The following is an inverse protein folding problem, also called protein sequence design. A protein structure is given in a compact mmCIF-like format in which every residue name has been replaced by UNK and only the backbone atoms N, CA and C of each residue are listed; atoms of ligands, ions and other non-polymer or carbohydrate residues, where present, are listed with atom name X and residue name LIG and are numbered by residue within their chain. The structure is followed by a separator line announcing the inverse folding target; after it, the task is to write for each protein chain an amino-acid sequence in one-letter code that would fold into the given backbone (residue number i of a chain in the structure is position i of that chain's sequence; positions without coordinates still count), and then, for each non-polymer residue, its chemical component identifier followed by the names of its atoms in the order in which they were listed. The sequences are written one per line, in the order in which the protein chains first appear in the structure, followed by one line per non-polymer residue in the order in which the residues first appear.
data_IF_983999786534
#
_entry.id   IF_983999786534
#
_cell.length_a   1.000
_cell.length_b   1.000
_cell.length_c   1.000
_cell.angle_alpha   90.00
_cell.angle_beta   90.00
_cell.angle_gamma   90.00
#
_symmetry.space_group_name_H-M   'P 1'
#
loop_
_entity.id
_entity.type
_entity.pdbx_description
1 polymer ?
#
# COMPACT_ATOMS: atom_id res chain seq x y z
N UNK A 1 -60.08 -49.01 -33.11
CA UNK A 1 -59.18 -48.73 -34.30
C UNK A 1 -59.55 -47.31 -34.60
N UNK A 2 -58.65 -45.95 -34.55
CA UNK A 2 -57.25 -45.83 -35.17
C UNK A 2 -56.80 -44.68 -33.94
N UNK A 3 -55.52 -45.21 -33.24
CA UNK A 3 -54.23 -44.77 -33.77
C UNK A 3 -53.51 -43.57 -34.17
N UNK A 4 -53.20 -42.55 -33.22
CA UNK A 4 -51.52 -41.98 -33.15
C UNK A 4 -51.87 -40.42 -33.59
N UNK A 5 -51.31 -39.59 -32.46
CA UNK A 5 -49.57 -38.96 -32.67
C UNK A 5 -49.49 -37.85 -32.02
N UNK A 6 -48.56 -38.79 -30.69
CA UNK A 6 -48.01 -37.36 -29.54
C UNK A 6 -46.72 -36.94 -30.67
N UNK A 7 -46.56 -36.05 -30.77
CA UNK A 7 -45.13 -35.24 -31.42
C UNK A 7 -44.32 -34.77 -29.78
N UNK A 8 -43.21 -34.81 -30.40
CA UNK A 8 -42.07 -34.47 -28.78
C UNK A 8 -41.48 -32.95 -28.87
N UNK A 9 -41.65 -32.15 -27.67
CA UNK A 9 -41.13 -30.61 -28.41
C UNK A 9 -39.98 -31.23 -27.48
N UNK A 10 -38.73 -30.91 -28.69
CA UNK A 10 -37.53 -30.80 -28.55
C UNK A 10 -37.05 -29.18 -28.49
N UNK A 11 -36.27 -29.03 -27.25
CA UNK A 11 -35.62 -28.18 -26.98
C UNK A 11 -35.84 -26.52 -27.26
N UNK A 12 -35.73 -25.46 -26.41
CA UNK A 12 -34.43 -25.29 -26.30
C UNK A 12 -34.19 -24.12 -25.49
N UNK A 13 -33.32 -23.74 -24.45
CA UNK A 13 -32.66 -22.74 -23.66
C UNK A 13 -31.51 -22.92 -23.47
N UNK A 14 -30.06 -22.63 -23.95
CA UNK A 14 -29.50 -22.42 -23.29
C UNK A 14 -28.76 -20.71 -23.67
N UNK A 15 -29.47 -19.96 -23.84
CA UNK A 15 -28.59 -19.12 -24.66
C UNK A 15 -28.40 -17.93 -23.87
N UNK A 16 -28.99 -17.82 -22.77
CA UNK A 16 -29.29 -16.88 -21.45
C UNK A 16 -27.65 -17.11 -20.85
N UNK A 17 -27.45 -17.96 -20.56
CA UNK A 17 -26.04 -18.02 -19.59
C UNK A 17 -24.67 -17.57 -20.01
N UNK A 18 -24.50 -17.62 -21.35
CA UNK A 18 -23.27 -17.61 -22.47
C UNK A 18 -23.21 -15.57 -22.53
N UNK A 19 -24.46 -15.52 -22.71
CA UNK A 19 -24.39 -13.64 -22.85
C UNK A 19 -24.07 -13.02 -21.62
N UNK A 20 -24.66 -13.51 -20.25
CA UNK A 20 -23.60 -12.66 -18.89
C UNK A 20 -22.83 -13.06 -18.89
N UNK A 21 -22.11 -14.31 -19.19
CA UNK A 21 -20.43 -14.96 -19.13
C UNK A 21 -19.79 -13.79 -19.80
N UNK A 22 -19.77 -13.61 -21.04
CA UNK A 22 -19.28 -13.14 -22.19
C UNK A 22 -18.77 -11.41 -21.36
N UNK A 23 -20.12 -10.93 -21.18
CA UNK A 23 -20.43 -9.12 -20.69
C UNK A 23 -19.47 -9.13 -19.44
N UNK A 24 -19.28 -10.33 -18.63
CA UNK A 24 -18.12 -10.05 -17.46
C UNK A 24 -17.14 -10.11 -18.03
N UNK A 25 -16.77 -11.49 -18.76
CA UNK A 25 -15.71 -11.43 -19.74
C UNK A 25 -14.69 -10.17 -20.08
N UNK A 26 -15.72 -9.16 -21.06
CA UNK A 26 -15.48 -7.94 -21.50
C UNK A 26 -15.45 -6.59 -20.40
N UNK A 27 -15.87 -6.30 -19.15
CA UNK A 27 -15.87 -5.73 -18.07
C UNK A 27 -14.64 -6.10 -17.01
N UNK A 28 -14.31 -7.34 -16.90
CA UNK A 28 -13.13 -7.99 -16.14
C UNK A 28 -11.93 -7.01 -17.19
N UNK A 29 -11.84 -7.63 -18.54
CA UNK A 29 -10.79 -6.67 -19.43
C UNK A 29 -10.18 -5.41 -19.39
N UNK A 30 -11.78 -5.01 -19.47
CA UNK A 30 -11.36 -3.37 -19.39
C UNK A 30 -11.16 -2.62 -18.04
N UNK A 31 -11.43 -3.41 -16.89
CA UNK A 31 -11.08 -2.79 -15.24
C UNK A 31 -9.99 -3.07 -15.15
N UNK A 32 -9.30 -4.42 -16.21
CA UNK A 32 -7.66 -4.62 -15.90
C UNK A 32 -6.86 -3.94 -17.19
N UNK A 33 -7.49 -3.08 -17.95
CA UNK A 33 -7.06 -2.66 -18.64
C UNK A 33 -6.85 -0.93 -17.87
N UNK A 34 -7.81 -0.35 -17.24
CA UNK A 34 -7.62 0.77 -16.62
C UNK A 34 -6.64 0.82 -15.63
N UNK A 35 -6.64 0.00 -14.98
CA UNK A 35 -5.53 -1.13 -13.62
C UNK A 35 -4.37 -0.55 -14.29
N UNK A 36 -3.99 -1.44 -15.49
CA UNK A 36 -2.37 -1.65 -16.31
C UNK A 36 -2.35 0.11 -16.41
N UNK A 37 -3.07 0.90 -17.28
CA UNK A 37 -2.82 2.11 -17.88
C UNK A 37 -2.57 2.85 -16.41
N UNK A 38 -3.30 2.91 -15.63
CA UNK A 38 -2.59 4.01 -14.52
C UNK A 38 -1.25 3.77 -13.98
N UNK A 39 -0.52 2.53 -14.27
CA UNK A 39 0.85 2.01 -13.89
C UNK A 39 1.30 3.07 -15.11
N UNK A 40 1.34 2.30 -15.98
CA UNK A 40 1.80 2.84 -17.29
C UNK A 40 1.81 4.35 -17.36
N UNK A 41 0.38 4.98 -17.53
CA UNK A 41 0.28 6.49 -17.60
C UNK A 41 1.49 7.44 -16.54
N UNK A 42 1.11 6.41 -15.82
CA UNK A 42 1.93 7.39 -14.30
C UNK A 42 3.98 7.15 -14.45
N UNK A 43 4.14 6.29 -15.32
CA UNK A 43 5.50 6.09 -15.93
C UNK A 43 6.65 5.28 -15.17
N UNK A 44 5.63 4.39 -14.15
CA UNK A 44 5.95 3.27 -13.39
C UNK A 44 5.92 1.70 -14.07
N UNK A 45 5.98 1.37 -15.19
CA UNK A 45 5.91 -0.05 -15.83
C UNK A 45 7.75 -0.35 -15.89
N UNK A 46 8.86 0.58 -15.46
CA UNK A 46 9.60 -0.30 -15.63
C UNK A 46 10.39 -1.15 -14.12
N UNK A 47 9.73 -0.47 -12.88
CA UNK A 47 9.46 -1.04 -11.56
C UNK A 47 8.40 -1.83 -11.38
N UNK A 48 6.75 -1.31 -11.90
CA UNK A 48 5.92 -2.13 -11.60
C UNK A 48 5.15 -2.72 -12.87
N UNK A 49 4.37 -4.01 -12.83
CA UNK A 49 3.97 -4.86 -13.61
C UNK A 49 2.59 -4.90 -12.98
N UNK A 50 1.58 -5.34 -13.84
CA UNK A 50 0.24 -5.62 -13.83
C UNK A 50 -0.40 -7.09 -14.41
N UNK A 51 -0.53 -7.99 -13.20
CA UNK A 51 -0.53 -9.33 -14.19
C UNK A 51 -2.40 -9.45 -13.60
N UNK A 52 -3.00 -9.79 -14.93
CA UNK A 52 -4.55 -10.14 -14.56
C UNK A 52 -4.90 -11.27 -14.72
N UNK A 53 -5.46 -12.04 -14.13
CA UNK A 53 -5.87 -13.49 -13.71
C UNK A 53 -7.09 -13.65 -12.61
N UNK A 54 -7.50 -14.79 -12.35
CA UNK A 54 -8.48 -15.43 -11.40
C UNK A 54 -9.07 -14.22 -11.36
N UNK A 55 -10.16 -13.06 -11.83
CA UNK A 55 -11.01 -11.68 -11.22
C UNK A 55 -9.94 -10.58 -10.67
N UNK A 56 -8.51 -10.96 -10.54
CA UNK A 56 -7.76 -9.91 -9.60
C UNK A 56 -6.98 -8.93 -11.06
N UNK A 57 -6.47 -8.09 -10.72
CA UNK A 57 -5.25 -7.25 -11.33
C UNK A 57 -4.20 -7.59 -10.14
N UNK A 58 -2.80 -7.94 -10.36
CA UNK A 58 -1.80 -8.16 -9.50
C UNK A 58 -1.53 -7.44 -9.78
N UNK A 59 -0.79 -6.10 -9.01
CA UNK A 59 0.07 -4.90 -8.78
C UNK A 59 1.45 -5.61 -8.05
N UNK A 60 2.65 -5.80 -8.94
CA UNK A 60 3.52 -6.51 -8.75
C UNK A 60 4.55 -5.18 -8.71
N UNK A 61 5.41 -5.50 -7.52
CA UNK A 61 6.70 -4.84 -7.10
C UNK A 61 7.68 -5.20 -6.34
N UNK A 62 8.65 -4.36 -5.89
CA UNK A 62 9.26 -4.54 -4.73
C UNK A 62 9.33 -3.41 -3.38
N UNK A 63 7.91 -2.89 -3.46
CA UNK A 63 8.01 -2.06 -2.36
C UNK A 63 8.68 -1.02 -2.34
N UNK A 64 9.66 -0.78 -3.12
CA UNK A 64 11.28 -0.03 -3.02
C UNK A 64 11.22 1.21 -3.64
N UNK A 65 10.37 2.25 -3.72
CA UNK A 65 10.39 4.03 -4.23
C UNK A 65 11.90 3.87 -4.85
N UNK A 66 12.01 4.96 -5.95
CA UNK A 66 13.03 5.91 -6.29
C UNK A 66 12.96 7.33 -5.94
N UNK A 67 12.12 7.81 -4.64
CA UNK A 67 12.64 9.07 -4.48
C UNK A 67 12.85 9.05 -2.42
N UNK A 68 12.53 10.26 -2.29
CA UNK A 68 13.14 10.48 -0.96
C UNK A 68 12.86 9.30 -0.06
N UNK A 69 13.14 8.66 0.86
CA UNK A 69 12.80 8.36 1.87
C UNK A 69 13.47 8.28 3.32
N UNK A 70 12.54 7.88 4.18
CA UNK A 70 13.35 8.37 5.73
C UNK A 70 13.65 9.48 6.53
N UNK A 71 14.47 10.25 5.20
CA UNK A 71 15.21 12.22 6.03
C UNK A 71 14.13 12.65 6.58
N UNK A 72 14.34 13.17 7.49
CA UNK A 72 13.54 14.24 8.87
C UNK A 72 12.74 13.53 9.45
N UNK A 73 12.45 12.09 9.55
CA UNK A 73 11.58 11.78 10.15
C UNK A 73 12.44 12.03 11.88
N UNK A 74 11.54 12.46 12.76
CA UNK A 74 11.82 12.93 14.16
C UNK A 74 11.09 11.59 14.85
N UNK A 75 10.04 11.05 14.92
CA UNK A 75 9.87 10.17 15.78
C UNK A 75 9.81 8.83 15.20
N UNK A 76 11.25 8.56 14.61
CA UNK A 76 11.90 6.98 14.17
C UNK A 76 11.13 5.41 15.19
N UNK A 77 11.03 4.42 13.90
CA UNK A 77 10.49 3.20 15.10
C UNK A 77 12.40 2.58 14.90
N UNK A 78 12.91 2.57 14.48
CA UNK A 78 14.23 2.15 14.02
C UNK A 78 14.09 0.97 12.88
N UNK A 79 13.31 1.10 12.32
CA UNK A 79 13.33 0.61 11.12
C UNK A 79 13.52 1.36 9.61
N UNK A 80 13.82 0.01 8.64
CA UNK A 80 15.28 1.22 7.17
C UNK A 80 13.71 0.27 5.79
N UNK A 81 13.95 1.09 4.97
CA UNK A 81 13.12 0.28 4.08
C UNK A 81 14.09 -0.69 3.05
N UNK A 82 13.64 -2.19 3.26
CA UNK A 82 14.52 -3.34 2.74
C UNK A 82 13.06 -3.00 1.44
N UNK A 83 13.61 -3.53 -0.24
CA UNK A 83 12.44 -4.14 -0.92
C UNK A 83 12.01 -5.70 -0.97
N UNK A 84 10.73 -5.51 -0.99
CA UNK A 84 10.34 -6.89 -0.61
C UNK A 84 9.73 -7.37 -2.30
N UNK A 85 10.97 -8.10 -2.28
CA UNK A 85 10.91 -8.62 -4.00
C UNK A 85 9.53 -9.56 -4.75
N UNK A 86 8.52 -9.02 -5.57
CA UNK A 86 7.70 -9.65 -5.74
C UNK A 86 6.53 -9.69 -4.72
N UNK A 87 6.18 -8.56 -4.14
CA UNK A 87 5.38 -8.17 -3.19
C UNK A 87 4.29 -7.97 -4.67
N UNK A 88 3.18 -8.74 -4.53
CA UNK A 88 1.92 -8.82 -5.41
C UNK A 88 0.78 -8.02 -4.44
N UNK A 89 0.04 -7.30 -4.73
CA UNK A 89 -1.36 -6.21 -4.36
C UNK A 89 -2.32 -7.08 -5.78
N UNK A 90 -3.19 -7.80 -4.60
CA UNK A 90 -4.53 -8.42 -5.55
C UNK A 90 -5.64 -7.14 -5.51
N UNK A 91 -5.57 -6.82 -6.75
CA UNK A 91 -7.54 -5.62 -7.03
C UNK A 91 -7.94 -6.69 -7.30
N UNK A 92 -9.23 -6.47 -6.84
CA UNK A 92 -10.98 -6.90 -7.67
C UNK A 92 -10.76 -6.26 -8.79
N UNK A 93 -11.17 -7.17 -9.90
CA UNK A 93 -12.08 -6.55 -11.18
C UNK A 93 -13.37 -6.57 -10.83
N UNK A 94 -14.39 -7.20 -10.24
CA UNK A 94 -15.03 -6.19 -9.91
C UNK A 94 -15.29 -6.40 -8.44
N UNK A 95 -16.73 -5.01 -8.30
CA UNK A 95 -16.40 -4.45 -6.78
C UNK A 95 -17.63 -4.71 -6.24
N UNK A 96 -17.97 -4.76 -5.08
CA UNK A 96 -19.52 -4.23 -4.07
C UNK A 96 -19.58 -3.80 -3.18
N UNK A 97 -20.11 -2.42 -3.14
CA UNK A 97 -19.92 -1.70 -2.27
C UNK A 97 -20.42 -2.50 -0.77
N UNK A 98 -19.83 -1.82 0.08
CA UNK A 98 -20.69 -2.45 1.98
C UNK A 98 -21.03 -1.48 2.37
N UNK A 99 -22.22 -1.56 3.43
CA UNK A 99 -22.74 -0.51 4.81
C UNK A 99 -21.85 -0.43 5.25
N UNK A 100 -21.14 -1.29 5.64
CA UNK A 100 -19.95 -1.24 6.80
C UNK A 100 -18.44 -1.40 6.62
N UNK A 101 -17.45 -0.36 7.03
CA UNK A 101 -15.97 -0.46 6.44
C UNK A 101 -15.13 -1.72 7.07
N UNK A 102 -14.39 -1.76 6.61
CA UNK A 102 -13.97 -2.91 6.59
C UNK A 102 -12.21 -2.19 7.12
N UNK A 103 -11.39 -2.83 8.56
CA UNK A 103 -10.17 -2.19 9.11
C UNK A 103 -9.52 -3.53 8.89
N UNK A 104 -7.91 -2.61 8.89
CA UNK A 104 -6.79 -4.20 9.08
C UNK A 104 -5.64 -3.16 9.69
N UNK A 105 -4.38 -3.77 11.02
CA UNK A 105 -3.37 -3.69 11.04
C UNK A 105 -2.66 -3.86 9.85
N UNK A 106 -2.84 -3.43 8.67
CA UNK A 106 -1.59 -3.92 7.59
C UNK A 106 -1.98 -2.54 6.42
N UNK A 107 -1.56 -2.89 4.93
CA UNK A 107 -1.59 -2.02 4.01
C UNK A 107 -3.34 -2.29 3.80
N UNK A 108 -4.07 -0.91 2.99
CA UNK A 108 -5.40 -1.08 2.47
C UNK A 108 -5.64 -1.08 1.16
N UNK A 109 -4.14 -0.64 0.57
CA UNK A 109 -4.12 -0.54 -1.46
C UNK A 109 -2.35 -0.44 -1.35
N UNK A 110 -2.27 -0.18 -2.77
CA UNK A 110 -1.12 0.07 -2.88
C UNK A 110 -0.87 1.57 -4.21
N UNK A 111 0.02 1.89 -3.97
CA UNK A 111 0.14 3.26 -5.05
C UNK A 111 0.30 2.46 -6.30
N UNK A 112 0.24 3.78 -7.58
CA UNK A 112 0.62 3.13 -8.58
C UNK A 112 2.31 2.70 -8.51
N UNK A 113 3.22 3.10 -8.02
CA UNK A 113 4.54 3.17 -7.91
C UNK A 113 4.41 1.59 -7.04
N UNK A 114 4.09 0.99 -6.66
CA UNK A 114 4.00 -0.32 -5.88
C UNK A 114 4.48 -0.26 -4.72
N UNK A 115 4.19 0.97 -4.10
CA UNK A 115 4.16 0.82 -2.30
C UNK A 115 2.80 0.75 -1.71
N UNK A 116 3.02 0.16 -1.00
CA UNK A 116 1.81 0.15 -0.04
C UNK A 116 1.56 1.22 0.53
N UNK A 117 -0.24 1.30 0.82
CA UNK A 117 -0.84 2.12 1.29
C UNK A 117 -1.29 1.94 2.44
N UNK A 118 -1.12 2.03 3.68
CA UNK A 118 -1.86 2.02 5.14
C UNK A 118 -2.66 3.22 5.90
N UNK A 119 -3.41 2.85 6.64
CA UNK A 119 -4.31 3.98 7.11
C UNK A 119 -3.14 5.03 8.31
N UNK A 120 -3.42 5.73 8.76
CA UNK A 120 -2.95 7.21 8.90
C UNK A 120 -2.47 7.06 10.08
N UNK A 121 -2.30 5.61 10.90
CA UNK A 121 -1.95 5.06 12.31
C UNK A 121 -0.80 4.33 12.20
N UNK A 122 0.38 4.54 13.42
CA UNK A 122 1.30 3.37 13.62
C UNK A 122 1.37 2.15 13.48
N UNK A 123 0.07 1.92 13.42
CA UNK A 123 -0.31 0.47 13.67
C UNK A 123 -1.74 -0.18 15.16
N UNK A 124 -1.59 -1.46 14.83
CA UNK A 124 -2.53 -1.75 15.62
C UNK A 124 -3.96 -1.53 15.19
N UNK A 125 -5.07 -2.54 14.74
CA UNK A 125 -5.94 -2.44 13.68
C UNK A 125 -7.33 -1.42 14.89
N UNK A 126 -7.49 -0.20 14.18
CA UNK A 126 -8.61 0.41 14.60
C UNK A 126 -9.99 -0.68 14.54
N UNK A 127 -10.69 -0.35 15.90
CA UNK A 127 -12.34 -0.47 15.74
C UNK A 127 -13.18 0.28 14.56
N UNK A 128 -14.32 -0.12 13.93
CA UNK A 128 -15.33 0.56 13.57
C UNK A 128 -15.69 1.99 14.42
N UNK A 129 -15.51 1.51 15.52
CA UNK A 129 -15.99 2.72 16.51
C UNK A 129 -14.68 4.18 16.57
N UNK A 130 -13.21 3.02 16.05
CA UNK A 130 -12.06 4.40 16.32
C UNK A 130 -12.22 5.25 14.99
N UNK A 131 -12.69 4.86 13.96
CA UNK A 131 -12.75 4.98 13.05
C UNK A 131 -13.67 6.79 12.93
N UNK A 132 -14.80 6.84 13.65
CA UNK A 132 -15.23 8.18 14.12
C UNK A 132 -14.19 8.91 15.15
N UNK A 133 -13.43 8.61 15.33
CA UNK A 133 -12.63 9.42 16.61
C UNK A 133 -11.12 9.70 15.99
N UNK A 134 -10.26 10.89 16.12
CA UNK A 134 -8.87 11.13 15.49
C UNK A 134 -8.08 10.41 16.58
N UNK A 135 -7.33 9.35 16.22
CA UNK A 135 -6.42 8.62 17.04
C UNK A 135 -4.91 9.63 17.30
N UNK A 136 -4.81 10.46 18.14
CA UNK A 136 -4.19 11.27 17.77
C UNK A 136 -2.99 11.21 18.49
N UNK A 137 -2.62 10.23 19.15
CA UNK A 137 -1.52 9.10 20.19
C UNK A 137 -0.86 8.31 18.67
N UNK A 138 -1.64 7.78 17.83
CA UNK A 138 -1.65 7.02 17.20
C UNK A 138 -0.95 7.65 15.72
N UNK A 139 -1.36 8.53 15.19
CA UNK A 139 -1.43 9.57 14.11
C UNK A 139 0.29 9.49 13.68
N UNK A 140 0.63 9.00 12.65
CA UNK A 140 1.82 8.83 12.06
C UNK A 140 2.49 10.05 12.10
N UNK A 141 1.50 11.15 11.41
CA UNK A 141 2.04 12.38 11.13
C UNK A 141 2.44 13.57 12.09
N UNK A 142 1.64 13.48 13.25
CA UNK A 142 1.10 14.00 14.32
C UNK A 142 2.44 13.60 15.28
N UNK A 143 2.77 12.24 15.03
CA UNK A 143 3.77 11.94 16.10
C UNK A 143 5.20 11.56 15.25
N UNK A 144 5.33 12.46 13.65
CA UNK A 144 6.57 12.72 12.91
C UNK A 144 7.23 11.57 12.30
N UNK A 145 6.36 10.63 12.39
CA UNK A 145 7.08 9.10 12.20
C UNK A 145 7.34 9.67 10.65
N UNK A 146 6.88 10.59 9.87
CA UNK A 146 7.16 10.55 8.82
C UNK A 146 7.60 10.97 7.74
N UNK A 147 8.39 10.59 7.20
CA UNK A 147 9.47 11.66 5.70
C UNK A 147 8.50 12.67 5.06
N UNK A 148 9.54 13.61 4.38
CA UNK A 148 8.89 14.19 3.25
C UNK A 148 7.83 14.37 2.53
N UNK A 149 7.80 12.55 2.29
CA UNK A 149 7.20 12.22 0.99
C UNK A 149 5.85 11.72 1.67
N UNK A 150 5.61 11.31 3.06
CA UNK A 150 4.27 11.19 3.21
C UNK A 150 4.57 9.36 4.18
N UNK A 151 5.37 8.93 4.01
CA UNK A 151 5.85 7.22 4.23
C UNK A 151 6.80 7.23 5.36
N UNK A 152 6.98 6.29 5.92
CA UNK A 152 8.27 5.34 6.66
C UNK A 152 8.37 4.17 6.37
N UNK A 153 9.29 3.77 7.05
CA UNK A 153 9.58 1.75 6.70
C UNK A 153 8.85 1.53 8.32
N UNK A 154 8.29 0.74 8.15
CA UNK A 154 7.22 -0.35 9.40
C UNK A 154 7.94 -1.68 9.56
N UNK A 155 6.96 -2.57 10.55
CA UNK A 155 7.73 -4.12 11.02
C UNK A 155 8.73 -4.90 10.04
N UNK A 156 7.94 -4.83 8.66
CA UNK A 156 8.56 -5.27 7.61
C UNK A 156 10.03 -5.17 7.02
N UNK A 157 10.29 -3.96 7.38
CA UNK A 157 11.45 -3.31 6.81
C UNK A 157 10.73 -2.73 5.57
N UNK A 158 9.32 -2.55 5.66
CA UNK A 158 8.93 -2.15 3.80
C UNK A 158 8.89 -0.60 4.14
N UNK A 159 8.81 0.06 3.00
CA UNK A 159 8.77 1.58 3.03
C UNK A 159 7.25 1.19 2.55
N UNK A 160 6.13 2.76 3.29
CA UNK A 160 4.52 2.73 2.87
C UNK A 160 4.05 4.16 3.25
N UNK A 161 3.51 4.26 2.54
CA UNK A 161 2.18 5.69 3.04
C UNK A 161 1.30 5.23 4.06
N UNK A 162 1.33 6.51 4.58
CA UNK A 162 0.51 6.59 5.87
C UNK A 162 -0.43 8.38 5.35
N UNK A 163 -0.10 8.95 4.68
CA UNK A 163 -0.76 10.68 4.07
C UNK A 163 -0.31 9.98 2.27
N UNK A 164 -1.12 11.30 2.23
CA UNK A 164 -0.58 11.55 0.50
C UNK A 164 0.81 11.56 -0.09
N UNK A 165 1.03 10.32 -1.17
CA UNK A 165 2.51 10.13 -1.41
C UNK A 165 3.01 11.08 -2.32
N UNK A 166 3.58 12.07 -1.81
CA UNK A 166 3.57 13.57 -2.05
C UNK A 166 5.07 13.19 -3.40
N UNK A 167 6.04 12.80 -3.05
CA UNK A 167 7.19 12.56 -4.17
C UNK A 167 6.98 11.94 -4.96
N UNK A 168 6.11 11.19 -5.09
CA UNK A 168 5.54 9.60 -6.06
C UNK A 168 4.43 10.53 -6.99
N UNK A 169 3.70 11.06 -6.28
CA UNK A 169 3.04 11.81 -7.14
C UNK A 169 3.77 12.82 -8.41
N UNK A 170 4.60 13.98 -7.07
CA UNK A 170 5.96 14.66 -8.28
C UNK A 170 6.48 13.98 -9.35
N UNK A 171 6.66 12.90 -8.89
CA UNK A 171 7.04 12.00 -10.12
C UNK A 171 6.05 10.89 -11.17
N UNK A 172 4.95 11.58 -10.69
CA UNK A 172 4.01 10.98 -11.82
C UNK A 172 4.16 11.37 -13.32
N UNK A 173 4.20 10.77 -14.56
CA UNK A 173 4.13 11.69 -15.92
C UNK A 173 2.71 12.17 -16.35
N UNK A 174 1.86 11.50 -15.54
CA UNK A 174 0.77 11.71 -15.56
C UNK A 174 -0.16 12.59 -14.62
N UNK A 175 0.63 13.22 -13.92
CA UNK A 175 0.03 13.79 -12.37
C UNK A 175 -0.91 15.33 -12.59
N UNK A 176 -1.75 15.11 -12.09
CA UNK A 176 -3.17 15.75 -12.32
C UNK A 176 -4.27 15.15 -11.16
N UNK A 177 -5.55 16.27 -11.58
CA UNK A 177 -6.51 15.78 -10.36
C UNK A 177 -7.67 14.53 -11.16
N UNK A 178 -7.28 13.93 -11.94
CA UNK A 178 -7.73 12.71 -12.64
C UNK A 178 -6.69 11.82 -12.69
N UNK A 179 -5.46 11.83 -12.06
CA UNK A 179 -4.82 10.33 -12.19
C UNK A 179 -5.19 10.15 -10.94
N UNK A 180 -5.09 8.52 -11.25
CA UNK A 180 -5.14 7.48 -10.22
C UNK A 180 -4.12 7.07 -9.60
N UNK A 181 -3.78 7.03 -8.53
CA UNK A 181 -2.29 7.12 -7.19
C UNK A 181 -2.34 5.86 -6.90
N UNK A 182 -3.42 5.50 -6.53
CA UNK A 182 -3.50 4.07 -6.24
C UNK A 182 -4.67 3.34 -6.17
N UNK A 183 -4.64 1.45 -5.92
CA UNK A 183 -6.13 1.08 -5.61
C UNK A 183 -5.80 0.74 -4.18
N UNK A 184 -6.95 0.63 -3.72
CA UNK A 184 -7.78 -0.45 -2.41
C UNK A 184 -8.19 -1.20 -2.89
N UNK A 185 -7.63 -2.58 -1.69
CA UNK A 185 -7.85 -4.09 -2.13
C UNK A 185 -9.04 -4.34 -2.45
N UNK A 186 -10.22 -3.40 -1.97
CA UNK A 186 -11.79 -3.65 -2.68
C UNK A 186 -11.79 -3.46 -3.87
N UNK A 187 -10.63 -2.79 -4.32
CA UNK A 187 -10.83 -2.60 -6.10
C UNK A 187 -10.74 -1.42 -6.21
N UNK A 188 -11.24 -0.47 -5.49
CA UNK A 188 -11.42 1.02 -5.93
C UNK A 188 -9.89 1.72 -5.99
N UNK A 189 -10.55 3.00 -7.10
CA UNK A 189 -9.61 3.62 -7.23
C UNK A 189 -9.08 4.49 -6.09
N UNK A 190 -8.08 5.13 -5.78
CA UNK A 190 -7.53 6.40 -4.73
C UNK A 190 -6.74 7.40 -5.71
N UNK A 191 -7.49 8.60 -5.30
CA UNK A 191 -7.25 9.73 -6.05
C UNK A 191 -6.26 10.95 -4.69
N UNK A 192 -6.24 11.76 -5.50
CA UNK A 192 -5.79 13.36 -4.59
C UNK A 192 -6.54 13.76 -4.39
N UNK A 193 -6.30 15.71 -3.69
CA UNK A 193 -7.02 16.10 -3.38
C UNK A 193 -8.45 16.69 -3.78
N UNK A 194 -8.31 16.82 -5.29
CA UNK A 194 -9.76 17.24 -5.51
C UNK A 194 -10.11 16.05 -6.23
N UNK A 195 -11.58 16.48 -6.60
CA UNK A 195 -12.12 15.69 -7.99
C UNK A 195 -11.53 14.87 -9.31
N UNK A 196 -11.77 14.08 -9.70
CA UNK A 196 -11.35 14.04 -11.25
C UNK A 196 -11.58 15.22 -12.56
N UNK A 197 -12.59 15.63 -12.38
CA UNK A 197 -12.91 17.66 -12.71
C UNK A 197 -12.16 18.48 -12.64
N UNK A 198 -11.09 18.27 -11.60
CA UNK A 198 -10.36 19.30 -10.84
C UNK A 198 -10.97 19.83 -9.79
N UNK A 199 -12.62 19.77 -9.58
CA UNK A 199 -13.10 20.91 -8.79
C UNK A 199 -12.73 20.01 -7.16
N UNK A 200 -12.38 21.29 -6.23
CA UNK A 200 -11.86 21.07 -4.99
C UNK A 200 -13.02 20.46 -4.65
N UNK A 201 -12.72 19.45 -3.16
CA UNK A 201 -13.56 18.63 -2.17
C UNK A 201 -13.71 19.80 -1.05
N UNK A 202 -15.24 19.49 -0.82
CA UNK A 202 -15.45 20.18 0.60
C UNK A 202 -15.16 19.51 1.42
N UNK A 203 -14.68 20.32 3.16
CA UNK A 203 -14.91 19.85 4.24
C UNK A 203 -15.70 18.84 4.51
N UNK A 204 -15.70 17.51 4.62
CA UNK A 204 -17.28 16.86 5.41
C UNK A 204 -17.47 16.17 3.97
N UNK A 205 -17.24 16.35 2.53
CA UNK A 205 -17.85 15.37 1.77
C UNK A 205 -17.26 14.00 1.41
N UNK A 206 -15.96 14.11 2.26
CA UNK A 206 -15.42 12.35 2.04
C UNK A 206 -16.32 11.92 3.13
N UNK A 207 -16.34 10.68 3.10
CA UNK A 207 -17.09 9.76 3.99
C UNK A 207 -15.99 9.05 5.34
N UNK A 208 -16.41 8.27 6.46
CA UNK A 208 -15.42 8.19 6.90
C UNK A 208 -14.07 6.97 6.77
N UNK A 209 -14.12 6.71 5.72
CA UNK A 209 -12.73 6.03 5.43
C UNK A 209 -12.00 6.80 3.65
N UNK A 210 -12.63 8.22 4.30
CA UNK A 210 -11.99 9.06 2.93
C UNK A 210 -12.04 8.94 1.90
N UNK A 211 -13.87 8.80 1.23
CA UNK A 211 -14.30 8.43 -0.12
C UNK A 211 -15.22 9.04 -0.25
N UNK A 212 -15.67 9.03 -1.97
CA UNK A 212 -17.71 9.09 -1.76
C UNK A 212 -17.57 8.79 -3.09
N UNK A 213 -18.93 8.56 -3.48
CA UNK A 213 -19.53 8.13 -4.79
C UNK A 213 -18.81 8.31 -5.88
N UNK A 214 -18.67 7.47 -7.20
CA UNK A 214 -17.66 7.23 -8.24
C UNK A 214 -18.92 7.18 -9.60
N UNK A 215 -19.29 7.77 -10.51
CA UNK A 215 -19.97 7.12 -11.68
C UNK A 215 -19.55 6.16 -12.01
N UNK A 216 -18.09 6.02 -12.38
CA UNK A 216 -17.79 4.82 -13.54
C UNK A 216 -17.14 3.76 -12.18
N UNK A 217 -16.59 3.70 -11.19
CA UNK A 217 -15.85 3.18 -9.94
C UNK A 217 -17.23 2.52 -9.50
N UNK A 218 -18.32 3.62 -9.07
CA UNK A 218 -18.80 2.97 -8.31
C UNK A 218 -18.72 3.95 -6.42
N UNK A 219 -17.54 4.05 -6.27
CA UNK A 219 -17.23 4.35 -5.35
C UNK A 219 -15.80 4.92 -5.40
N UNK A 220 -14.92 5.47 -5.15
CA UNK A 220 -13.52 6.19 -4.87
C UNK A 220 -12.96 6.58 -3.49
N UNK A 221 -11.78 6.64 -3.40
CA UNK A 221 -11.16 6.80 -2.47
C UNK A 221 -10.29 8.58 -2.63
N UNK A 222 -9.60 9.16 -1.72
CA UNK A 222 -9.32 10.35 -1.89
C UNK A 222 -7.67 10.37 -0.67
N UNK A 223 -6.85 11.17 -1.55
CA UNK A 223 -6.30 11.97 -0.12
C UNK A 223 -7.20 13.00 0.39
N UNK A 224 -6.50 13.51 1.22
CA UNK A 224 -6.92 15.18 2.02
C UNK A 224 -5.99 15.69 2.67
N UNK A 225 -5.94 17.17 3.27
CA UNK A 225 -4.90 17.45 4.39
C UNK A 225 -5.38 17.39 5.78
N UNK A 226 -6.93 17.12 5.97
CA UNK A 226 -6.89 16.78 7.30
C UNK A 226 -7.12 15.31 7.90
N UNK A 227 -6.53 14.64 8.65
CA UNK A 227 -7.01 13.27 9.15
C UNK A 227 -8.53 12.86 8.28
N UNK A 228 -8.73 11.46 7.93
CA UNK A 228 -7.24 10.71 7.85
C UNK A 228 -6.44 10.76 6.87
N UNK A 229 -6.13 12.25 6.05
CA UNK A 229 -5.06 12.10 4.99
C UNK A 229 -5.34 11.52 3.78
N UNK A 230 -5.62 9.66 4.13
CA UNK A 230 -5.72 8.83 3.08
C UNK A 230 -6.82 8.08 3.41
N UNK A 231 -6.79 6.93 2.41
CA UNK A 231 -7.87 5.84 3.04
C UNK A 231 -7.41 5.29 4.24
N UNK A 232 -8.47 5.14 5.60
CA UNK A 232 -8.27 4.89 6.23
C UNK A 232 -9.10 3.49 6.48
N UNK A 233 -9.73 2.83 5.69
CA UNK A 233 -10.64 1.66 5.79
C UNK A 233 -11.10 1.13 4.46
N UNK A 234 -11.56 0.27 3.84
CA UNK A 234 -12.37 -1.04 3.34
C UNK A 234 -13.81 -0.24 3.13
N UNK A 235 -14.18 0.38 2.18
CA UNK A 235 -16.06 0.06 2.05
C UNK A 235 -16.41 -0.76 1.20
N UNK A 236 -15.37 -1.14 0.10
CA UNK A 236 -16.00 -2.44 -0.58
C UNK A 236 -15.91 -4.04 0.07
N UNK A 237 -16.66 -4.67 -0.88
CA UNK A 237 -16.21 -6.34 -0.45
C UNK A 237 -14.96 -7.06 -0.83
N UNK A 238 -13.80 -7.73 0.47
CA UNK A 238 -13.10 -8.48 0.16
C UNK A 238 -13.34 -9.38 0.28
N UNK A 239 -12.89 -10.54 -0.12
CA UNK A 239 -13.76 -12.04 -0.54
C UNK A 239 -12.77 -12.91 0.67
N UNK A 240 -11.50 -12.71 0.62
CA UNK A 240 -11.16 -13.26 1.30
C UNK A 240 -9.76 -12.18 2.21
N UNK A 241 -10.49 -11.28 3.39
CA UNK A 241 -9.43 -9.77 3.70
C UNK A 241 -8.29 -10.47 4.59
N UNK A 242 -8.45 -12.07 5.24
CA UNK A 242 -7.13 -12.26 5.80
C UNK A 242 -5.61 -12.80 4.74
N UNK A 243 -6.38 -13.05 3.85
CA UNK A 243 -4.78 -13.57 2.94
C UNK A 243 -4.09 -12.10 2.06
N UNK A 244 -5.17 -11.13 2.08
CA UNK A 244 -4.54 -9.98 1.41
C UNK A 244 -2.82 -9.86 1.98
N UNK A 245 -1.96 -9.30 1.13
CA UNK A 245 -0.67 -9.15 1.97
C UNK A 245 -0.27 -8.20 2.30
N UNK A 246 0.75 -9.13 2.75
CA UNK A 246 1.92 -8.28 4.20
C UNK A 246 3.02 -8.60 4.30
N UNK A 247 3.81 -7.15 4.16
CA UNK A 247 5.41 -7.72 4.09
C UNK A 247 5.88 -8.35 5.36
N UNK A 248 7.00 -9.42 5.46
CA UNK A 248 6.94 -10.25 6.64
C UNK A 248 8.43 -9.80 6.89
N UNK A 249 8.44 -9.44 8.36
CA UNK A 249 9.66 -9.45 8.85
C UNK A 249 11.14 -9.93 8.51
N UNK A 250 12.36 -9.72 8.17
CA UNK A 250 13.30 -10.08 7.68
C UNK A 250 14.01 -11.23 8.96
N UNK A 251 14.58 -12.31 8.41
CA UNK A 251 14.94 -13.64 9.05
C UNK A 251 16.05 -13.64 9.13
N UNK A 252 16.92 -13.77 10.17
CA UNK A 252 18.39 -13.90 10.36
C UNK A 252 18.97 -15.38 9.20
N UNK A 253 19.91 -15.11 8.18
CA UNK A 253 20.53 -15.67 7.55
C UNK A 253 20.23 -17.84 7.41
N UNK A 254 20.57 -17.93 8.79
CA UNK A 254 20.35 -19.43 9.23
C UNK A 254 19.30 -19.65 10.08
N UNK A 255 17.89 -19.25 9.11
CA UNK A 255 16.93 -19.21 9.82
C UNK A 255 16.73 -19.07 11.54
N UNK A 256 18.14 -18.03 11.75
CA UNK A 256 17.54 -17.05 12.67
C UNK A 256 16.69 -16.46 13.12
N UNK A 257 16.45 -15.71 14.34
CA UNK A 257 15.82 -14.65 15.08
C UNK A 257 15.96 -13.26 13.76
N UNK A 258 15.33 -12.98 12.88
CA UNK A 258 15.25 -11.68 12.74
C UNK A 258 16.22 -10.17 13.93
N UNK A 259 15.95 -9.48 13.26
CA UNK A 259 16.59 -8.30 14.07
C UNK A 259 15.52 -7.68 15.33
N UNK A 260 15.97 -7.47 16.01
CA UNK A 260 15.16 -7.07 17.34
C UNK A 260 14.54 -5.72 16.85
N UNK A 261 12.89 -5.61 17.13
CA UNK A 261 12.24 -4.71 17.20
C UNK A 261 12.59 -3.34 17.56
N UNK A 262 12.22 -2.24 17.05
CA UNK A 262 12.76 -0.99 17.26
C UNK A 262 11.78 -0.41 18.67
N UNK A 263 12.47 0.05 19.35
CA UNK A 263 11.94 0.77 20.60
C UNK A 263 12.45 2.03 20.49
N UNK A 264 11.37 3.39 19.54
CA UNK A 264 11.27 4.34 19.36
C UNK A 264 11.75 5.15 20.75
N UNK A 265 13.33 6.11 20.18
CA UNK A 265 13.83 6.75 20.61
C UNK A 265 12.80 8.02 21.67
N UNK A 266 12.70 8.32 22.19
CA UNK A 266 11.70 8.76 23.80
C UNK A 266 12.23 10.71 23.41
N UNK A 267 11.11 11.46 22.67
CA UNK A 267 11.28 12.56 22.41
C UNK A 267 11.79 12.78 21.43
N UNK A 268 12.47 11.82 20.33
CA UNK A 268 12.73 11.93 18.82
C UNK A 268 13.91 12.20 19.04
N UNK A 269 14.72 11.89 17.87
CA UNK A 269 16.23 11.81 17.17
C UNK A 269 16.46 13.61 16.04
N UNK A 270 17.58 13.70 15.97
CA UNK A 270 17.90 14.77 15.55
C UNK A 270 19.14 14.35 14.16
N UNK A 271 18.23 15.07 12.65
CA UNK A 271 19.13 15.17 11.96
C UNK A 271 19.01 13.61 10.98
N UNK A 272 17.66 13.34 11.47
CA UNK A 272 17.89 11.51 10.37
C UNK A 272 17.76 11.47 9.09
N UNK A 273 18.67 11.28 8.77
CA UNK A 273 19.02 10.96 7.29
C UNK A 273 18.79 9.72 7.00
N UNK A 274 18.60 9.09 5.59
CA UNK A 274 18.74 8.12 5.22
C UNK A 274 19.87 8.44 3.27
N UNK A 275 20.44 7.40 3.18
CA UNK A 275 20.58 7.96 1.94
C UNK A 275 21.24 6.06 1.25
N UNK A 276 21.30 6.29 0.19
CA UNK A 276 21.44 4.84 -0.92
C UNK A 276 23.04 5.60 -1.60
N UNK A 277 23.78 4.70 -1.83
CA UNK A 277 24.77 4.73 -2.72
C UNK A 277 24.57 3.69 -4.09
N UNK A 278 25.84 4.03 -5.00
CA UNK A 278 25.47 3.05 -6.42
C UNK A 278 26.17 2.05 -6.40
N UNK A 279 26.63 1.26 -4.96
CA UNK A 279 27.43 0.25 -4.82
C UNK A 279 26.35 -0.99 -3.81
N UNK A 280 25.21 -0.07 -3.74
CA UNK A 280 23.74 -0.59 -2.94
C UNK A 280 24.16 -0.65 -1.25
N UNK A 281 25.03 0.48 -0.78
CA UNK A 281 25.08 0.84 0.63
C UNK A 281 24.27 1.52 0.68
N UNK A 282 22.98 0.95 1.77
CA UNK A 282 22.15 2.10 2.57
C UNK A 282 22.47 2.72 3.74
N UNK A 283 22.48 3.62 4.04
CA UNK A 283 22.18 4.07 5.31
C UNK A 283 21.26 5.02 6.00
N UNK A 284 21.15 4.81 7.26
CA UNK A 284 20.01 5.54 8.62
C UNK A 284 21.08 5.95 9.54
N UNK A 285 21.21 7.26 9.37
CA UNK A 285 22.10 7.34 10.30
C UNK A 285 21.58 9.11 11.00
N UNK A 286 21.65 9.12 12.47
CA UNK A 286 20.66 10.07 13.18
C UNK A 286 21.63 10.07 14.44
N UNK A 287 21.39 11.02 15.34
CA UNK A 287 21.65 11.81 16.35
C UNK A 287 20.56 11.68 17.50
N UNK A 288 20.86 11.28 19.11
CA UNK A 288 20.25 11.11 20.06
C UNK A 288 21.13 11.47 20.91
N UNK A 289 19.87 12.43 22.00
CA UNK A 289 20.57 12.97 23.43
C UNK A 289 22.53 13.33 22.83
N UNK A 290 22.43 13.75 21.85
CA UNK A 290 24.10 14.11 21.41
C UNK A 290 24.91 12.95 21.17
N UNK A 291 24.51 11.84 20.76
CA UNK A 291 25.36 10.96 20.63
C UNK A 291 24.63 10.39 19.10
N UNK A 292 25.62 9.47 18.11
CA UNK A 292 25.66 9.40 16.81
C UNK A 292 24.94 7.98 17.10
N UNK A 293 23.94 7.58 16.29
CA UNK A 293 22.94 6.63 16.18
C UNK A 293 23.23 6.16 14.67
N UNK A 294 23.11 4.78 14.15
CA UNK A 294 22.81 4.54 12.71
C UNK A 294 22.42 3.07 12.54
N UNK A 295 21.78 2.50 11.23
CA UNK A 295 21.70 1.38 10.53
C UNK A 295 22.12 1.40 9.60
N UNK A 296 23.20 0.54 9.25
CA UNK A 296 23.80 0.74 7.95
C UNK A 296 23.83 -0.71 7.26
N UNK A 297 23.89 -0.89 6.19
CA UNK A 297 22.79 -2.17 5.33
C UNK A 297 23.24 -2.18 3.70
N UNK A 298 23.68 -3.53 3.25
CA UNK A 298 24.33 -4.02 1.99
C UNK A 298 23.69 -5.30 1.67
N UNK A 299 23.42 -5.44 -0.07
CA UNK A 299 23.95 -6.58 -0.24
C UNK A 299 24.34 -7.58 0.52
N UNK A 300 23.93 -8.41 0.68
CA UNK A 300 24.64 -10.00 0.69
C UNK A 300 25.24 -10.50 -0.47
N UNK A 301 26.37 -11.81 -0.42
CA UNK A 301 26.66 -12.30 -1.34
C UNK A 301 25.23 -13.62 -1.63
N UNK A 302 24.70 -13.66 -0.64
CA UNK A 302 22.92 -14.32 -0.28
C UNK A 302 21.99 -13.69 -1.35
N UNK A 303 21.24 -14.43 -2.18
CA UNK A 303 20.04 -13.77 -2.76
C UNK A 303 18.80 -13.08 -1.80
N UNK A 304 18.51 -12.26 -1.77
CA UNK A 304 17.70 -11.19 -1.34
C UNK A 304 17.92 -11.26 0.62
N UNK A 305 19.36 -11.54 0.73
CA UNK A 305 19.77 -10.94 1.80
C UNK A 305 20.67 -10.02 2.25
N UNK A 306 21.12 -9.46 3.04
CA UNK A 306 21.47 -8.00 3.67
C UNK A 306 22.70 -8.10 4.57
N UNK A 307 23.81 -8.04 5.08
CA UNK A 307 24.56 -7.54 6.07
C UNK A 307 24.45 -5.78 6.47
N UNK A 308 24.12 -6.38 7.74
CA UNK A 308 23.14 -5.19 8.77
C UNK A 308 24.70 -4.75 9.71
N UNK A 309 24.96 -3.60 9.56
CA UNK A 309 25.41 -2.56 11.27
C UNK A 309 24.83 -1.72 12.17
N UNK A 310 25.11 -1.69 13.09
CA UNK A 310 23.75 -1.63 13.70
C UNK A 310 24.26 -0.62 14.68
N UNK A 311 23.62 0.75 14.99
CA UNK A 311 24.07 1.18 16.59
C UNK A 311 22.90 1.94 16.91
N UNK A 312 22.09 1.66 17.68
CA UNK A 312 20.52 2.24 17.70
C UNK A 312 20.25 2.27 19.39
N UNK A 313 19.48 2.99 19.40
CA UNK A 313 18.74 2.86 20.47
C UNK A 313 18.35 1.68 21.60
N UNK A 314 17.54 1.03 20.60
CA UNK A 314 17.06 -0.18 20.82
C UNK A 314 18.00 -1.21 21.22
N UNK A 315 19.31 -0.71 20.65
CA UNK A 315 20.84 -1.87 21.66
C UNK A 315 21.33 -1.37 22.73
N UNK A 316 20.83 -0.49 23.15
CA UNK A 316 21.50 0.38 23.76
C UNK A 316 22.75 1.29 23.49
N UNK A 317 22.86 1.61 22.31
CA UNK A 317 23.99 2.37 22.08
C UNK A 317 25.26 1.14 21.49
N UNK A 318 24.88 0.18 21.27
CA UNK A 318 26.03 -1.04 21.54
C UNK A 318 26.00 -1.51 19.99
N UNK A 319 27.25 -1.64 19.29
CA UNK A 319 27.35 -2.31 17.51
C UNK A 319 27.00 -3.79 17.54
N UNK A 320 26.02 -4.00 16.35
CA UNK A 320 25.70 -5.45 16.42
C UNK A 320 25.89 -5.44 14.98
N UNK A 321 25.75 -6.66 14.20
CA UNK A 321 25.87 -6.93 13.00
C UNK A 321 25.41 -8.47 12.80
N UNK A 322 24.69 -8.63 11.49
CA UNK A 322 24.22 -10.03 11.43
C UNK A 322 23.27 -9.86 9.97
N UNK A 323 23.35 -10.99 9.15
CA UNK A 323 23.19 -11.06 7.89
C UNK A 323 21.34 -11.16 8.21
N UNK A 324 20.62 -10.81 7.84
CA UNK A 324 19.22 -10.84 7.82
C UNK A 324 18.64 -11.02 6.14
N UNK A 325 17.75 -11.87 5.59
CA UNK A 325 17.00 -12.20 4.44
C UNK A 325 15.45 -12.19 4.60
N UNK A 326 15.08 -11.93 3.28
CA UNK A 326 13.55 -11.77 3.10
C UNK A 326 12.83 -13.40 2.82
#
# INVERSE_FOLDING_TARGET
MTSLHLRPLTAVLPFIVAACAAQSAAAHDDRCAVIAASVEEAGFSDTVSVICEGGHASIVSDTYPDHEMMTGIVGTNEQVPVPAVGYAAPIPLETTLRDTPQTRDASLGVAVNGVPIYDYTAGGEMTEADLHHHQTRHDTLTTHQLDVCGGHAGRGDDYHYHVKPTCMIEQMENAGDDAVIGWAYDGFPIYGDNNPDGTAIAKGDLDVCNGQPDATFGYRYHTSEDAPYIVQCLMGEVADFRSLPRVAPLRGADAGPGPTPGVPPRGGVQDLVFTESDDGERRMDYTYEGEAYYIHYRPSDRPDCYDFETRTVTNGGAVQTGEYCR
#
